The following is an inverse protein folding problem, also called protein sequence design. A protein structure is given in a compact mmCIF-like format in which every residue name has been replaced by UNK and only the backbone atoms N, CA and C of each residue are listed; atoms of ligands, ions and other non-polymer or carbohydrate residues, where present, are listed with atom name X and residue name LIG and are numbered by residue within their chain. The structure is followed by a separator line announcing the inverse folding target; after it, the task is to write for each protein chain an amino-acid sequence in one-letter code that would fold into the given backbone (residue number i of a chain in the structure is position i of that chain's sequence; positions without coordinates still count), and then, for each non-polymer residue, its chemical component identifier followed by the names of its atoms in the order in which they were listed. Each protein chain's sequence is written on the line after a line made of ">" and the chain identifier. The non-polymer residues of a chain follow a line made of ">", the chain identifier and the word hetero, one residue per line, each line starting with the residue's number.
data_IF_512976453120
#
_entry.id   IF_512976453120
#
_cell.length_a   1.000
_cell.length_b   1.000
_cell.length_c   1.000
_cell.angle_alpha   90.00
_cell.angle_beta   90.00
_cell.angle_gamma   90.00
#
_symmetry.space_group_name_H-M   'P 1'
#
loop_
_entity.id
_entity.type
_entity.pdbx_description
1 polymer ?
#
# COMPACT_ATOMS: atom_id res chain seq x y z
N UNK A 1 -1.50 -24.36 -15.15
CA UNK A 1 -1.65 -22.81 -14.64
C UNK A 1 -1.91 -23.24 -12.65
N UNK A 2 -0.83 -23.06 -11.86
CA UNK A 2 -1.32 -23.75 -10.45
C UNK A 2 -1.94 -22.51 -9.57
N UNK A 3 -3.12 -22.57 -9.43
CA UNK A 3 -4.29 -22.06 -8.70
C UNK A 3 -3.68 -21.83 -7.26
N UNK A 4 -3.00 -20.06 -7.12
CA UNK A 4 -2.59 -19.39 -6.12
C UNK A 4 -3.95 -20.24 -4.73
N UNK A 5 -2.96 -20.95 -3.80
CA UNK A 5 -4.05 -20.95 -2.34
C UNK A 5 -3.79 -19.64 -1.67
N UNK A 6 -4.93 -19.35 -0.85
CA UNK A 6 -4.90 -18.37 -0.09
C UNK A 6 -5.81 -18.50 0.73
N UNK A 7 -4.63 -18.76 2.43
CA UNK A 7 -5.41 -19.45 3.38
C UNK A 7 -5.90 -18.31 4.19
N UNK A 8 -7.14 -18.57 4.84
CA UNK A 8 -7.80 -17.34 5.68
C UNK A 8 -8.00 -18.18 7.09
N UNK A 9 -7.34 -17.52 8.00
CA UNK A 9 -7.48 -17.73 9.61
C UNK A 9 -8.15 -16.59 10.49
N UNK A 10 -8.78 -16.97 11.36
CA UNK A 10 -9.61 -16.02 11.98
C UNK A 10 -11.13 -17.43 12.64
N UNK A 11 -10.66 -16.87 13.90
CA UNK A 11 -11.70 -17.56 14.77
C UNK A 11 -13.49 -17.39 14.74
N UNK A 12 -13.55 -16.48 13.65
CA UNK A 12 -15.45 -16.85 13.74
C UNK A 12 -15.63 -17.31 12.78
N UNK A 13 -16.50 -18.43 12.52
CA UNK A 13 -16.50 -19.26 11.52
C UNK A 13 -17.55 -18.32 10.02
N UNK A 14 -18.24 -17.60 10.20
CA UNK A 14 -18.56 -16.48 9.61
C UNK A 14 -18.05 -15.84 8.70
N UNK A 15 -16.74 -15.38 9.34
CA UNK A 15 -15.81 -14.50 8.70
C UNK A 15 -15.11 -15.27 7.61
N UNK A 16 -14.64 -16.36 8.31
CA UNK A 16 -14.18 -17.82 7.26
C UNK A 16 -15.03 -18.31 6.04
N UNK A 17 -15.67 -18.38 6.25
CA UNK A 17 -16.83 -18.44 5.50
C UNK A 17 -17.10 -17.52 4.20
N UNK A 18 -17.34 -16.63 4.65
CA UNK A 18 -17.54 -15.41 3.83
C UNK A 18 -16.09 -15.07 2.98
N UNK A 19 -14.93 -15.07 3.45
CA UNK A 19 -14.04 -14.59 2.81
C UNK A 19 -13.30 -16.24 1.86
N UNK A 20 -14.03 -17.18 2.61
CA UNK A 20 -13.41 -18.36 1.33
C UNK A 20 -13.97 -17.72 0.29
N UNK A 21 -15.07 -17.78 0.16
CA UNK A 21 -16.42 -18.38 -0.40
C UNK A 21 -15.76 -16.85 -1.30
N UNK A 22 -15.57 -15.82 -1.25
CA UNK A 22 -15.36 -14.13 -2.06
C UNK A 22 -13.73 -14.55 -2.69
N UNK A 23 -12.97 -15.15 -1.79
CA UNK A 23 -11.84 -15.34 -2.81
C UNK A 23 -12.04 -16.73 -3.63
N UNK A 24 -12.66 -17.68 -3.77
CA UNK A 24 -13.04 -18.89 -4.17
C UNK A 24 -13.86 -18.18 -5.51
N UNK A 25 -15.00 -17.15 -5.30
CA UNK A 25 -15.73 -16.71 -6.20
C UNK A 25 -15.01 -15.86 -7.05
N UNK A 26 -13.49 -14.90 -7.02
CA UNK A 26 -12.53 -14.51 -7.53
C UNK A 26 -11.44 -15.44 -8.46
N UNK A 27 -12.23 -17.04 -8.47
CA UNK A 27 -11.09 -17.76 -9.20
C UNK A 27 -9.51 -18.73 -8.52
N UNK A 28 -9.32 -18.24 -7.57
CA UNK A 28 -8.63 -18.51 -6.56
C UNK A 28 -8.94 -20.05 -5.77
N UNK A 29 -8.06 -20.58 -4.93
CA UNK A 29 -8.13 -21.66 -3.94
C UNK A 29 -8.06 -20.86 -2.64
N UNK A 30 -9.11 -21.14 -1.69
CA UNK A 30 -8.57 -21.05 -0.19
C UNK A 30 -8.93 -22.13 0.15
N UNK A 31 -8.36 -22.11 1.45
CA UNK A 31 -8.02 -23.28 3.02
C UNK A 31 -8.30 -21.85 4.34
N UNK A 32 -9.49 -22.66 5.18
CA UNK A 32 -9.53 -22.25 6.00
C UNK A 32 -8.77 -22.53 7.18
N UNK A 33 -8.80 -21.81 8.47
CA UNK A 33 -8.12 -22.16 9.56
C UNK A 33 -9.03 -21.48 10.85
N UNK A 34 -9.32 -22.48 12.03
CA UNK A 34 -9.59 -21.28 13.20
C UNK A 34 -9.30 -20.94 14.06
N UNK A 35 -7.38 -21.17 13.60
CA UNK A 35 -6.51 -20.53 14.74
C UNK A 35 -5.26 -20.50 14.02
N UNK A 36 -4.08 -19.91 14.56
CA UNK A 36 -3.04 -19.55 13.85
C UNK A 36 -2.00 -20.59 14.34
N UNK A 37 -2.51 -21.90 15.45
CA UNK A 37 -1.72 -22.88 15.59
C UNK A 37 -1.76 -24.07 14.63
N UNK A 38 -3.36 -24.26 14.52
CA UNK A 38 -4.09 -25.02 13.57
C UNK A 38 -3.67 -24.61 12.09
N UNK A 39 -3.22 -23.17 11.15
CA UNK A 39 -2.52 -23.07 10.51
C UNK A 39 -1.04 -24.05 10.35
N UNK A 40 -0.63 -22.98 11.40
CA UNK A 40 1.26 -23.64 11.55
C UNK A 40 1.36 -24.97 11.43
N UNK A 41 0.75 -26.01 11.70
CA UNK A 41 0.44 -27.46 11.88
C UNK A 41 0.19 -28.07 10.42
N UNK A 42 -0.96 -27.27 10.03
CA UNK A 42 -1.23 -27.55 8.48
C UNK A 42 0.19 -27.65 7.34
N UNK A 43 -0.68 -28.88 6.41
CA UNK A 43 0.43 -29.21 5.23
C UNK A 43 0.07 -28.15 4.10
N UNK A 44 -0.92 -27.59 4.30
CA UNK A 44 -1.40 -26.16 3.72
C UNK A 44 -0.37 -24.79 3.99
N UNK A 45 0.78 -24.76 4.59
CA UNK A 45 1.76 -23.53 5.53
C UNK A 45 2.58 -23.65 3.85
N UNK A 46 3.74 -24.39 3.92
CA UNK A 46 4.26 -24.70 2.20
C UNK A 46 3.56 -24.02 1.09
N UNK A 47 2.10 -24.35 0.48
CA UNK A 47 1.21 -24.38 -0.38
C UNK A 47 1.01 -23.01 -0.24
N UNK A 48 0.85 -22.15 0.79
CA UNK A 48 0.27 -20.65 0.89
C UNK A 48 0.81 -19.63 0.35
N UNK A 49 0.20 -19.42 -0.97
CA UNK A 49 0.57 -18.34 -1.87
C UNK A 49 0.13 -16.40 -1.34
N UNK A 50 -1.03 -16.60 -0.25
CA UNK A 50 -0.81 -15.56 0.62
C UNK A 50 -1.92 -15.90 1.61
N UNK A 51 -1.61 -14.92 2.88
CA UNK A 51 -2.23 -15.38 4.41
C UNK A 51 -3.14 -14.01 4.88
N UNK A 52 -5.03 -14.42 5.03
CA UNK A 52 -5.37 -13.22 4.97
C UNK A 52 -5.77 -13.98 6.58
N UNK A 53 -5.55 -13.22 7.74
CA UNK A 53 -5.30 -13.62 9.12
C UNK A 53 -6.04 -12.34 10.22
N UNK A 54 -7.12 -12.84 10.63
CA UNK A 54 -7.50 -11.98 12.06
C UNK A 54 -6.24 -11.48 12.70
N UNK A 55 -6.68 -10.14 13.11
CA UNK A 55 -5.12 -9.84 14.55
C UNK A 55 -6.14 -9.90 15.55
N UNK A 56 -7.49 -10.31 15.83
CA UNK A 56 -7.60 -10.86 17.72
C UNK A 56 -8.25 -12.64 17.41
N UNK A 57 -7.52 -13.08 17.55
CA UNK A 57 -7.66 -14.59 18.04
C UNK A 57 -7.28 -14.85 19.50
N UNK A 58 -8.16 -15.82 19.85
CA UNK A 58 -7.57 -16.68 20.93
C UNK A 58 -6.50 -17.53 21.01
N UNK A 59 -5.84 -17.23 21.81
CA UNK A 59 -4.32 -18.03 22.14
C UNK A 59 -3.32 -17.38 20.92
N UNK A 60 -2.88 -17.80 19.90
CA UNK A 60 -2.12 -17.20 19.10
C UNK A 60 -2.73 -15.93 18.29
N UNK A 61 -2.13 -14.79 18.67
CA UNK A 61 -2.85 -13.23 17.91
C UNK A 61 -1.90 -13.40 16.72
N UNK A 62 -3.12 -12.59 15.75
CA UNK A 62 -2.65 -12.33 14.12
C UNK A 62 -0.56 -11.66 13.71
N UNK A 63 -0.91 -11.05 15.02
CA UNK A 63 0.84 -10.34 14.85
C UNK A 63 2.03 -11.12 15.28
N UNK A 64 1.63 -11.99 16.64
CA UNK A 64 2.43 -13.20 16.64
C UNK A 64 2.49 -14.24 15.52
N UNK A 65 1.32 -14.65 14.98
CA UNK A 65 1.46 -15.26 13.89
C UNK A 65 2.67 -14.86 12.70
N UNK A 66 2.74 -13.62 12.55
CA UNK A 66 3.62 -13.06 11.68
C UNK A 66 4.84 -13.04 12.02
N UNK A 67 5.18 -12.89 13.55
CA UNK A 67 6.52 -12.60 13.95
C UNK A 67 7.47 -14.30 14.10
N UNK A 68 6.27 -15.14 13.88
CA UNK A 68 6.73 -16.63 13.97
C UNK A 68 7.16 -17.36 12.31
N UNK A 69 6.26 -16.62 11.26
CA UNK A 69 6.51 -16.84 10.44
C UNK A 69 8.02 -16.17 10.01
N UNK A 70 8.28 -14.84 10.11
CA UNK A 70 9.21 -14.19 9.74
C UNK A 70 10.55 -15.37 10.23
N UNK A 71 10.66 -15.66 12.01
CA UNK A 71 11.76 -16.26 12.75
C UNK A 71 11.94 -17.45 11.48
N UNK A 72 10.80 -18.38 11.50
CA UNK A 72 10.69 -19.29 10.51
C UNK A 72 11.40 -19.30 9.01
N UNK A 73 11.78 -17.75 8.69
CA UNK A 73 11.90 -17.83 7.10
C UNK A 73 10.75 -17.89 6.08
N UNK A 74 10.03 -17.73 6.72
CA UNK A 74 8.22 -17.94 5.97
C UNK A 74 8.17 -16.42 4.87
N UNK A 75 8.21 -16.55 3.67
CA UNK A 75 8.24 -15.10 3.61
C UNK A 75 6.66 -14.52 2.95
N UNK A 76 5.67 -15.35 3.38
CA UNK A 76 3.97 -15.55 2.51
C UNK A 76 3.76 -14.24 3.28
N UNK A 77 3.57 -13.92 1.83
CA UNK A 77 2.57 -12.24 2.36
C UNK A 77 1.28 -12.38 3.10
N UNK A 78 0.97 -11.62 4.35
CA UNK A 78 0.15 -11.57 4.61
C UNK A 78 -0.68 -10.16 4.77
N UNK A 79 -1.88 -10.40 4.74
CA UNK A 79 -3.28 -8.89 5.14
C UNK A 79 -4.08 -9.54 6.21
N UNK A 80 -4.29 -8.57 7.04
CA UNK A 80 -4.86 -8.51 8.56
C UNK A 80 -6.11 -8.26 8.14
N UNK A 81 -6.88 -8.22 8.79
CA UNK A 81 -8.61 -8.52 8.70
C UNK A 81 -8.76 -8.12 10.37
N UNK A 82 -9.31 -6.80 10.69
CA UNK A 82 -9.43 -6.71 12.21
C UNK A 82 -11.04 -5.92 12.30
N UNK A 83 -11.91 -5.85 13.87
CA UNK A 83 -12.89 -5.32 14.12
C UNK A 83 -12.11 -3.90 14.74
N UNK A 84 -11.17 -3.95 15.22
CA UNK A 84 -10.78 -2.77 15.75
C UNK A 84 -9.13 -2.01 15.15
N UNK A 85 -9.84 -1.60 14.36
CA UNK A 85 -8.80 -0.57 13.67
C UNK A 85 -8.33 1.11 14.61
N UNK A 86 -7.19 0.27 14.97
CA UNK A 86 -5.71 0.89 15.91
C UNK A 86 -4.75 1.42 15.49
N UNK A 87 -4.59 2.55 15.28
CA UNK A 87 -3.35 3.18 14.67
C UNK A 87 -1.94 2.50 14.84
N UNK A 88 -1.74 2.38 16.17
CA UNK A 88 -0.59 1.75 16.66
C UNK A 88 -0.77 0.11 16.58
N UNK A 89 -1.84 -1.07 16.39
CA UNK A 89 -1.48 -2.21 15.52
C UNK A 89 -1.32 -1.94 14.62
N UNK A 90 -2.26 -0.86 13.29
CA UNK A 90 -2.02 -1.15 11.99
C UNK A 90 -0.39 -0.46 11.49
N UNK A 91 0.48 0.30 12.26
CA UNK A 91 1.52 0.44 12.24
C UNK A 91 2.92 -0.74 12.20
N UNK A 92 2.47 -0.96 13.30
CA UNK A 92 3.13 -2.06 13.81
C UNK A 92 3.13 -3.45 12.90
N UNK A 93 2.23 -3.80 12.53
CA UNK A 93 1.78 -4.90 11.36
C UNK A 93 2.25 -4.49 10.10
N UNK A 94 1.92 -3.33 9.31
CA UNK A 94 2.82 -2.68 8.41
C UNK A 94 4.21 -2.68 8.50
N UNK A 95 4.73 -2.46 9.54
CA UNK A 95 6.27 -2.21 10.18
C UNK A 95 6.99 -3.79 9.90
N UNK A 96 6.47 -4.50 10.56
CA UNK A 96 6.75 -5.84 9.99
C UNK A 96 6.28 -6.86 8.81
N UNK A 97 6.11 -5.77 7.95
CA UNK A 97 5.70 -6.23 6.20
C UNK A 97 4.78 -6.95 6.25
N UNK A 98 3.20 -6.12 6.85
CA UNK A 98 2.66 -7.31 6.31
C UNK A 98 2.26 -5.94 4.97
N UNK A 99 1.03 -6.70 4.28
CA UNK A 99 0.91 -6.19 2.41
C UNK A 99 -0.24 -5.38 2.77
N UNK A 100 -0.86 -5.65 3.69
CA UNK A 100 -2.44 -4.80 3.93
C UNK A 100 -3.26 -5.23 5.49
N UNK A 101 -4.14 -3.99 5.26
CA UNK A 101 -5.03 -4.12 7.10
C UNK A 101 -6.09 -3.89 6.66
N UNK A 102 -7.24 -4.51 6.38
CA UNK A 102 -8.99 -4.08 6.18
C UNK A 102 -9.58 -4.40 7.76
N UNK A 103 -10.31 -3.55 7.34
CA UNK A 103 -10.94 -3.16 8.79
C UNK A 103 -12.39 -4.02 8.24
N UNK A 104 -13.05 -4.59 9.54
CA UNK A 104 -14.68 -5.51 9.48
C UNK A 104 -15.46 -4.55 9.98
N UNK A 105 -16.71 -4.46 8.87
CA UNK A 105 -16.31 -5.35 7.92
C UNK A 105 -15.71 -4.98 6.18
N UNK A 106 -15.41 -5.36 5.45
CA UNK A 106 -14.71 -5.37 4.51
C UNK A 106 -15.54 -5.29 3.28
N UNK A 107 -15.58 -4.98 2.00
CA UNK A 107 -16.36 -5.52 1.14
C UNK A 107 -15.53 -6.23 -0.42
N UNK A 108 -16.04 -6.56 -1.18
CA UNK A 108 -15.48 -8.01 -1.90
C UNK A 108 -14.26 -7.27 -2.80
N UNK A 109 -14.79 -6.07 -3.21
CA UNK A 109 -13.22 -5.04 -3.72
C UNK A 109 -12.30 -4.79 -3.14
N UNK A 110 -12.41 -4.58 -1.76
CA UNK A 110 -10.98 -4.26 -0.72
C UNK A 110 -10.29 -5.72 -0.59
N UNK A 111 -11.06 -6.59 -0.20
CA UNK A 111 -10.57 -8.23 -0.20
C UNK A 111 -9.54 -8.36 -1.38
N UNK A 112 -10.24 -8.45 -2.36
CA UNK A 112 -9.93 -8.71 -3.84
C UNK A 112 -8.41 -8.05 -4.50
N UNK A 113 -8.44 -6.42 -3.96
CA UNK A 113 -7.27 -5.46 -3.87
C UNK A 113 -6.37 -6.29 -3.49
N UNK A 114 -6.27 -6.33 -2.14
CA UNK A 114 -5.21 -6.93 -1.16
C UNK A 114 -4.76 -7.89 -1.45
N UNK A 115 -5.45 -8.99 -1.69
CA UNK A 115 -4.79 -10.01 -2.24
C UNK A 115 -4.26 -10.32 -3.77
N UNK A 116 -4.49 -9.47 -4.50
CA UNK A 116 -4.03 -9.38 -5.87
C UNK A 116 -2.45 -8.46 -5.31
N UNK A 117 -2.80 -7.68 -4.60
CA UNK A 117 -1.32 -7.15 -4.17
C UNK A 117 -0.41 -8.00 -3.82
N UNK A 118 -1.03 -8.90 -2.78
CA UNK A 118 -0.66 -10.17 -2.36
C UNK A 118 0.81 -11.08 -3.17
N UNK A 119 -0.35 -11.72 -4.04
CA UNK A 119 0.41 -12.50 -5.25
C UNK A 119 1.00 -11.84 -6.33
N UNK A 120 1.10 -10.69 -6.49
CA UNK A 120 1.99 -9.79 -7.44
C UNK A 120 3.44 -9.58 -6.64
N UNK A 121 4.03 -10.92 -5.25
CA UNK A 121 5.24 -10.43 -4.82
C UNK A 121 5.46 -8.71 -4.79
N UNK A 122 4.72 -8.12 -5.23
CA UNK A 122 5.26 -6.44 -5.17
C UNK A 122 5.26 -6.32 -3.63
N UNK A 123 5.69 -7.05 -2.62
CA UNK A 123 6.01 -6.56 -1.41
C UNK A 123 7.15 -6.26 -0.82
N UNK A 124 7.22 -5.69 -0.42
CA UNK A 124 8.42 -4.53 0.11
C UNK A 124 8.02 -3.19 0.46
N UNK A 125 6.91 -2.69 1.13
CA UNK A 125 6.46 -1.39 1.78
C UNK A 125 7.65 -0.74 1.94
N UNK A 126 8.79 -1.64 2.86
CA UNK A 126 9.89 -0.73 3.49
C UNK A 126 10.92 -1.09 2.06
N UNK A 127 10.70 -1.01 0.37
CA UNK A 127 11.21 -0.89 -0.30
C UNK A 127 10.49 0.66 -1.03
N UNK A 128 9.65 0.74 -0.84
CA UNK A 128 8.86 1.75 -2.38
C UNK A 128 9.57 3.31 -1.15
N UNK A 129 10.12 4.23 -1.87
CA UNK A 129 10.33 5.10 -1.47
C UNK A 129 9.22 5.95 -1.66
N UNK A 130 8.59 6.92 -1.00
CA UNK A 130 7.42 7.78 -1.64
C UNK A 130 7.92 8.94 -0.92
N UNK A 131 8.00 10.30 -2.05
CA UNK A 131 8.85 11.33 -1.41
C UNK A 131 7.67 12.19 -1.68
N UNK A 132 7.38 13.44 -0.40
CA UNK A 132 6.56 14.48 -0.35
C UNK A 132 7.62 15.51 -0.73
N UNK A 133 7.22 16.26 -1.64
CA UNK A 133 7.14 17.77 -1.92
C UNK A 133 6.22 18.73 -1.74
N UNK A 134 6.02 19.54 -0.56
CA UNK A 134 4.89 20.22 -0.44
C UNK A 134 5.55 21.38 0.27
N UNK A 135 5.71 23.03 0.81
CA UNK A 135 6.09 23.94 0.89
C UNK A 135 5.21 24.08 2.59
N UNK A 136 4.55 23.81 2.69
CA UNK A 136 3.63 23.45 4.22
C UNK A 136 4.34 22.60 5.19
N UNK A 137 5.05 23.02 5.88
CA UNK A 137 5.43 22.28 6.77
C UNK A 137 4.54 21.08 7.83
N UNK A 138 3.07 21.42 7.84
CA UNK A 138 2.22 20.64 8.96
C UNK A 138 1.36 19.63 7.50
N UNK A 139 1.35 20.22 6.54
CA UNK A 139 0.68 18.95 5.57
C UNK A 139 2.06 18.18 5.20
N UNK A 140 3.16 18.40 5.02
CA UNK A 140 4.32 17.76 4.44
C UNK A 140 4.71 16.52 5.69
N UNK A 141 4.75 17.03 7.19
CA UNK A 141 4.78 16.12 8.45
C UNK A 141 3.45 14.93 8.39
N UNK A 142 2.27 15.86 8.36
CA UNK A 142 0.98 14.84 8.52
C UNK A 142 1.33 13.63 7.10
N UNK A 143 1.33 14.58 5.80
CA UNK A 143 1.55 13.36 4.88
C UNK A 143 2.44 12.01 4.71
N UNK A 144 3.80 12.31 5.58
CA UNK A 144 5.09 11.71 6.27
C UNK A 144 4.62 10.78 6.84
N UNK A 145 4.10 11.39 8.27
CA UNK A 145 3.78 10.05 9.05
C UNK A 145 2.92 9.34 8.32
N UNK A 146 1.66 9.66 7.84
CA UNK A 146 0.86 8.89 7.79
C UNK A 146 1.42 8.00 6.05
N UNK A 147 2.38 7.94 5.64
CA UNK A 147 2.72 7.21 4.52
C UNK A 147 3.80 6.48 5.36
N UNK A 148 4.81 6.51 6.01
CA UNK A 148 5.02 5.53 7.10
C UNK A 148 4.32 4.87 7.72
N UNK A 149 3.41 5.04 8.04
CA UNK A 149 2.29 4.33 9.00
C UNK A 149 1.15 3.34 8.33
N UNK A 150 1.83 3.81 7.11
CA UNK A 150 1.43 2.28 5.59
C UNK A 150 2.06 1.25 5.45
N UNK A 151 3.54 1.57 6.35
CA UNK A 151 4.80 0.67 5.91
C UNK A 151 5.67 1.40 4.96
N UNK A 152 5.16 2.23 4.06
CA UNK A 152 6.47 2.82 3.25
C UNK A 152 7.44 3.78 3.89
N UNK A 153 8.71 3.55 2.75
CA UNK A 153 9.34 4.83 3.31
C UNK A 153 9.11 6.05 2.96
N UNK A 154 9.06 7.17 3.43
CA UNK A 154 8.87 8.57 3.15
C UNK A 154 9.93 9.06 3.15
N UNK A 155 10.31 10.41 2.29
CA UNK A 155 10.88 11.64 2.32
C UNK A 155 10.52 12.71 1.70
N UNK A 156 10.83 13.80 3.14
CA UNK A 156 10.12 14.73 3.09
C UNK A 156 11.07 16.05 2.32
N UNK A 157 10.59 16.73 1.23
CA UNK A 157 10.88 18.31 0.92
C UNK A 157 10.20 19.20 0.95
N UNK A 158 10.78 20.43 1.53
CA UNK A 158 10.24 21.64 1.48
C UNK A 158 10.15 22.54 0.14
N UNK A 159 10.75 21.78 -1.10
CA UNK A 159 10.72 23.06 -2.27
C UNK A 159 10.86 21.67 -3.50
N UNK A 160 10.64 22.13 -4.74
CA UNK A 160 11.29 20.90 -6.16
C UNK A 160 12.70 21.12 -6.05
N UNK A 161 13.09 22.21 -5.51
CA UNK A 161 14.56 21.99 -5.74
C UNK A 161 15.45 21.67 -4.51
N UNK A 162 14.49 21.56 -3.67
CA UNK A 162 15.48 20.18 -2.45
C UNK A 162 15.15 18.89 -2.96
N UNK A 163 14.23 18.39 -3.43
CA UNK A 163 13.91 17.32 -4.10
C UNK A 163 14.89 17.10 -5.29
N UNK A 164 14.98 17.89 -6.40
CA UNK A 164 15.79 17.91 -7.33
C UNK A 164 17.34 17.45 -7.33
N UNK A 165 17.91 18.17 -6.05
CA UNK A 165 19.12 18.02 -5.48
C UNK A 165 19.21 16.71 -4.21
N UNK A 166 18.52 16.40 -4.02
CA UNK A 166 18.55 14.86 -3.40
C UNK A 166 19.06 14.03 -3.87
N UNK A 167 19.73 12.97 -3.26
CA UNK A 167 20.32 11.61 -4.28
C UNK A 167 19.26 10.83 -4.65
N UNK A 168 17.84 11.40 -4.12
CA UNK A 168 17.03 10.40 -3.99
C UNK A 168 15.55 9.87 -5.29
N UNK A 169 16.11 10.71 -5.99
CA UNK A 169 15.40 10.91 -7.53
C UNK A 169 15.33 9.53 -7.89
N UNK A 170 16.61 8.93 -7.92
CA UNK A 170 16.68 7.51 -8.55
C UNK A 170 15.99 6.03 -7.62
N UNK A 171 15.80 6.49 -6.17
CA UNK A 171 14.94 5.94 -5.40
C UNK A 171 13.34 5.76 -5.11
N UNK A 172 12.92 6.99 -5.32
CA UNK A 172 11.78 7.56 -5.32
C UNK A 172 11.11 6.63 -6.39
N UNK A 173 9.77 5.75 -6.03
CA UNK A 173 9.18 5.15 -6.45
C UNK A 173 7.54 5.44 -6.44
N UNK A 174 7.24 6.59 -6.04
CA UNK A 174 5.93 7.69 -5.83
C UNK A 174 6.56 9.00 -5.48
N UNK A 175 6.13 10.07 -6.56
CA UNK A 175 5.99 11.05 -5.79
C UNK A 175 4.60 12.10 -5.39
N UNK A 176 4.64 12.58 -4.04
CA UNK A 176 3.76 13.32 -3.65
C UNK A 176 3.38 14.41 -3.64
N UNK A 177 3.05 15.43 -4.40
CA UNK A 177 3.70 16.26 -5.13
C UNK A 177 2.13 17.72 -4.64
N UNK A 178 2.71 18.95 -3.65
CA UNK A 178 1.59 19.81 -3.87
C UNK A 178 1.91 20.97 -5.00
N UNK A 179 0.51 21.19 -5.79
CA UNK A 179 0.53 21.81 -6.74
C UNK A 179 1.00 23.30 -7.21
N UNK A 180 1.04 23.73 -5.90
CA UNK A 180 1.37 25.34 -5.57
C UNK A 180 2.25 25.49 -4.48
N UNK A 181 3.52 25.65 -4.94
CA UNK A 181 4.77 26.01 -4.51
C UNK A 181 6.09 27.48 -4.69
N UNK A 182 6.25 28.48 -3.65
CA UNK A 182 6.94 28.99 -4.30
C UNK A 182 8.28 28.45 -5.06
N UNK A 183 8.58 29.41 -6.16
CA UNK A 183 9.63 29.36 -6.89
C UNK A 183 9.11 28.43 -8.70
N UNK A 184 9.49 27.04 -7.95
CA UNK A 184 9.16 25.83 -8.47
C UNK A 184 7.78 25.40 -8.44
N UNK A 185 6.70 25.28 -9.48
CA UNK A 185 5.67 24.58 -8.72
C UNK A 185 5.61 23.43 -9.22
N UNK A 186 4.40 22.48 -9.03
CA UNK A 186 4.51 21.16 -8.86
C UNK A 186 4.29 20.60 -9.79
N UNK A 187 3.29 21.04 -11.45
CA UNK A 187 3.62 21.24 -13.11
C UNK A 187 5.01 21.40 -13.56
N UNK A 188 5.86 22.44 -13.26
CA UNK A 188 7.02 22.68 -13.37
C UNK A 188 8.08 21.43 -13.12
N UNK A 189 7.89 20.88 -11.83
CA UNK A 189 8.91 19.92 -10.98
C UNK A 189 7.83 18.88 -11.99
N UNK A 190 7.10 18.65 -12.25
CA UNK A 190 6.62 17.12 -13.22
C UNK A 190 6.96 17.01 -14.67
N UNK A 191 7.22 18.46 -15.51
CA UNK A 191 7.74 18.69 -16.43
C UNK A 191 9.20 18.49 -16.48
N UNK A 192 10.26 19.11 -15.42
CA UNK A 192 11.39 18.68 -15.32
C UNK A 192 11.92 17.38 -14.94
N UNK A 193 11.23 16.20 -14.29
CA UNK A 193 11.29 14.97 -14.36
C UNK A 193 11.14 14.28 -15.46
N UNK A 194 9.99 15.02 -16.40
CA UNK A 194 9.99 14.30 -17.33
C UNK A 194 11.32 14.35 -18.15
N UNK A 195 11.53 15.86 -18.78
CA UNK A 195 12.72 16.00 -19.54
C UNK A 195 14.13 15.04 -19.04
N UNK A 196 14.03 14.91 -17.81
CA UNK A 196 15.15 14.07 -17.50
C UNK A 196 15.34 12.92 -17.43
N UNK A 197 13.99 12.34 -17.98
CA UNK A 197 13.79 10.79 -18.38
C UNK A 197 13.35 10.44 -16.92
N UNK A 198 12.38 10.83 -16.13
CA UNK A 198 12.50 10.28 -14.38
C UNK A 198 10.90 10.24 -15.04
N UNK A 199 10.83 8.78 -15.09
CA UNK A 199 9.27 8.22 -14.75
C UNK A 199 9.11 7.73 -13.71
N UNK A 200 8.94 9.12 -12.98
CA UNK A 200 8.39 9.02 -11.08
C UNK A 200 6.68 9.12 -11.35
N UNK A 201 5.92 7.99 -11.16
CA UNK A 201 4.57 8.33 -10.83
C UNK A 201 4.39 9.37 -9.92
N UNK A 202 3.08 10.69 -10.25
CA UNK A 202 3.10 11.40 -9.53
C UNK A 202 1.68 12.07 -9.14
N UNK A 203 1.37 11.87 -7.67
CA UNK A 203 0.14 12.16 -7.21
C UNK A 203 -0.01 13.81 -6.77
N UNK A 204 -0.60 14.61 -7.48
CA UNK A 204 -0.92 15.96 -6.89
C UNK A 204 -1.77 15.97 -5.38
N UNK A 205 -1.48 16.56 -4.30
CA UNK A 205 -2.33 17.25 -3.62
C UNK A 205 -2.34 18.57 -3.47
N UNK A 206 -3.54 19.73 -3.80
CA UNK A 206 -3.92 20.43 -3.55
C UNK A 206 -5.41 20.99 -2.86
N UNK A 207 -5.12 22.25 -2.18
CA UNK A 207 -6.17 22.59 -1.71
C UNK A 207 -6.99 23.55 -2.43
N UNK A 208 -6.64 23.69 -3.89
CA UNK A 208 -7.75 24.43 -4.98
C UNK A 208 -8.09 23.62 -5.97
N UNK A 209 -9.53 23.26 -6.33
CA UNK A 209 -10.07 22.81 -7.88
C UNK A 209 -9.93 23.61 -8.96
N UNK A 210 -8.41 23.59 -9.12
CA UNK A 210 -8.04 24.28 -10.31
C UNK A 210 -8.36 23.83 -11.37
N UNK A 211 -9.31 23.06 -12.27
CA UNK A 211 -10.12 22.24 -13.57
C UNK A 211 -8.50 22.05 -14.71
N UNK A 212 -8.05 23.74 -14.77
CA UNK A 212 -7.21 23.84 -16.38
C UNK A 212 -5.71 23.08 -15.68
N UNK A 213 -5.13 23.27 -13.98
CA UNK A 213 -3.88 22.96 -13.75
C UNK A 213 -3.94 21.14 -13.58
N UNK A 214 -5.46 20.71 -13.01
CA UNK A 214 -5.61 19.28 -13.41
C UNK A 214 -6.04 18.65 -14.69
N UNK A 215 -6.10 19.42 -15.65
CA UNK A 215 -6.08 18.76 -17.05
C UNK A 215 -4.63 18.93 -17.73
N UNK A 216 -4.14 19.49 -17.09
CA UNK A 216 -2.36 20.03 -17.61
C UNK A 216 -1.90 18.59 -17.03
N UNK A 217 -1.90 18.45 -16.22
CA UNK A 217 -1.22 17.77 -14.69
C UNK A 217 -1.26 15.81 -15.34
N UNK A 218 -2.42 15.76 -15.94
CA UNK A 218 -3.16 14.56 -16.25
C UNK A 218 -2.71 14.04 -17.82
N UNK A 219 -2.59 15.56 -18.94
CA UNK A 219 -1.77 15.34 -19.77
C UNK A 219 -0.12 15.16 -19.68
N UNK A 220 0.38 15.96 -18.97
CA UNK A 220 1.98 15.25 -18.60
C UNK A 220 1.95 13.77 -17.97
N UNK A 221 0.72 13.42 -17.91
CA UNK A 221 1.54 12.35 -17.20
C UNK A 221 1.20 11.77 -15.75
N UNK A 222 0.18 12.79 -14.80
CA UNK A 222 0.01 12.48 -13.59
C UNK A 222 -0.77 11.20 -13.04
N UNK A 223 -0.65 10.70 -12.44
CA UNK A 223 -1.26 9.30 -11.90
C UNK A 223 -2.69 9.83 -11.41
N UNK A 224 -3.00 10.82 -10.61
CA UNK A 224 -4.04 11.01 -9.63
C UNK A 224 -3.81 12.42 -9.22
N UNK A 225 -4.91 13.15 -8.43
CA UNK A 225 -5.14 13.98 -7.35
C UNK A 225 -5.71 13.64 -6.56
N UNK A 226 -5.28 14.53 -5.23
CA UNK A 226 -6.12 14.68 -4.34
C UNK A 226 -6.27 15.77 -3.56
N UNK A 227 -7.50 16.10 -3.46
CA UNK A 227 -8.20 17.61 -3.16
C UNK A 227 -7.88 17.50 -1.38
N UNK A 228 -7.16 18.66 -0.73
CA UNK A 228 -6.88 19.11 0.80
C UNK A 228 -8.73 19.46 1.37
N UNK A 229 -8.81 18.76 2.27
CA UNK A 229 -9.00 17.29 3.04
C UNK A 229 -8.81 16.05 2.21
N UNK A 230 -7.95 15.20 2.41
CA UNK A 230 -8.24 13.91 1.78
C UNK A 230 -8.14 12.88 3.20
N UNK A 231 -8.32 11.42 2.83
CA UNK A 231 -9.02 10.66 4.11
C UNK A 231 -7.43 9.85 3.72
N UNK A 232 -6.74 9.15 4.93
CA UNK A 232 -6.25 8.45 5.34
C UNK A 232 -5.96 6.57 4.10
N UNK A 233 -7.37 6.81 3.52
CA UNK A 233 -7.59 5.53 2.83
C UNK A 233 -7.67 5.95 1.65
N UNK A 234 -7.76 7.48 1.49
CA UNK A 234 -7.82 7.79 -0.29
C UNK A 234 -6.56 7.73 -0.50
N UNK A 235 -5.53 8.92 0.38
CA UNK A 235 -4.10 8.77 0.03
C UNK A 235 -3.37 7.43 -0.35
N UNK A 236 -3.90 6.39 0.80
CA UNK A 236 -3.22 4.66 0.64
C UNK A 236 -3.67 4.50 -0.59
N UNK A 237 -5.07 4.28 -0.95
CA UNK A 237 -5.64 3.82 -2.55
C UNK A 237 -4.71 4.30 -3.70
N UNK A 238 -4.70 5.90 -3.33
CA UNK A 238 -3.84 5.94 -4.68
C UNK A 238 -2.60 6.26 -4.70
N UNK A 239 -2.12 6.34 -3.72
CA UNK A 239 -0.65 5.25 -3.67
C UNK A 239 -0.21 4.20 -4.23
N UNK A 240 -1.00 3.15 -3.93
CA UNK A 240 -1.06 1.95 -4.48
C UNK A 240 -1.48 1.68 -5.92
N UNK A 241 -2.56 2.60 -6.47
CA UNK A 241 -2.69 2.54 -8.13
C UNK A 241 -1.27 2.95 -8.63
N UNK A 242 -0.57 4.09 -8.26
CA UNK A 242 0.70 5.09 -8.43
C UNK A 242 1.68 3.96 -8.68
N UNK A 243 1.90 3.17 -7.50
CA UNK A 243 3.13 2.21 -7.90
C UNK A 243 2.70 0.87 -8.74
N UNK A 244 1.71 0.89 -9.44
CA UNK A 244 0.79 -0.26 -10.26
C UNK A 244 1.45 0.32 -11.74
N UNK A 245 1.03 1.11 -11.94
CA UNK A 245 1.08 1.91 -12.75
C UNK A 245 3.05 2.35 -13.45
N UNK A 246 4.02 2.27 -12.85
CA UNK A 246 5.26 2.06 -12.57
C UNK A 246 5.80 0.63 -13.12
N UNK A 247 5.19 -0.41 -12.63
CA UNK A 247 5.61 -1.76 -13.02
C UNK A 247 5.17 -2.39 -14.65
N UNK A 248 3.80 -1.73 -14.59
CA UNK A 248 3.43 -2.00 -16.45
C UNK A 248 4.46 -1.33 -17.52
N UNK A 249 4.93 -0.04 -16.61
CA UNK A 249 5.82 0.77 -17.77
C UNK A 249 7.09 -0.46 -18.17
N UNK A 250 7.73 -0.61 -16.83
CA UNK A 250 9.01 -1.42 -17.03
C UNK A 250 9.03 -2.68 -17.69
N UNK A 251 7.81 -3.64 -17.81
CA UNK A 251 8.07 -4.80 -18.29
C UNK A 251 7.58 -4.53 -20.25
N UNK A 252 6.94 -3.04 -20.54
CA UNK A 252 7.54 -2.80 -21.97
C UNK A 252 8.70 -2.51 -22.46
N UNK A 253 9.55 -2.15 -22.31
CA UNK A 253 10.76 -2.04 -22.46
C UNK A 253 11.78 -3.91 -22.74
#
# INVERSE_FOLDING_TARGET
>A
MTKNLISVVDDDESIRRTATFLIQSFGFQAAAFESAESFLKSAQLHDTSCLVVDIQMPGMNGLKLQSELAAAGCGIPIIFITAYDNKDTRQQAMQAGAVAFLGKPFNDEELLQAVRLALRGEFGATKNLISVVDDDESVRRTTTLLIESFGFRAAAFASAESFLKSGQLHDTSCLILDLRMPDMNGLELQSELAARGYGIPVIFITAYDDKNSRGRAMQAGAVAFLDKPFSDEQLLQTVHSALMTRDSSAKST
#
